data_IF_151198089461
#
_entry.id   IF_151198089461
#
_cell.length_a   1.000
_cell.length_b   1.000
_cell.length_c   1.000
_cell.angle_alpha   90.00
_cell.angle_beta   90.00
_cell.angle_gamma   90.00
#
_symmetry.space_group_name_H-M   'P 1'
#
loop_
_entity.id
_entity.type
_entity.pdbx_description
1 polymer ?
#
# COMPACT_ATOMS: atom_id res chain seq x y z
N UNK A 1 -94.61 61.28 26.09
CA UNK A 1 -93.16 60.54 26.71
C UNK A 1 -93.24 59.23 26.36
N UNK A 2 -92.00 58.51 25.87
CA UNK A 2 -91.96 57.45 25.03
C UNK A 2 -91.44 56.14 25.66
N UNK A 3 -91.97 54.77 25.12
CA UNK A 3 -91.35 53.45 25.42
C UNK A 3 -91.79 53.23 26.78
N UNK A 4 -91.44 51.37 26.72
CA UNK A 4 -91.46 49.94 26.41
C UNK A 4 -90.42 49.27 27.49
N UNK A 5 -90.38 48.32 27.91
CA UNK A 5 -91.32 47.22 27.64
C UNK A 5 -90.45 46.26 28.60
N UNK A 6 -91.37 44.62 28.23
CA UNK A 6 -90.59 43.39 29.06
C UNK A 6 -90.86 42.88 29.83
N UNK A 7 -91.70 42.21 30.27
CA UNK A 7 -91.50 40.52 31.08
C UNK A 7 -90.43 39.41 31.49
N UNK A 8 -90.86 38.92 32.35
CA UNK A 8 -90.62 37.28 32.19
C UNK A 8 -91.01 36.54 33.84
N UNK A 9 -91.75 34.95 33.81
CA UNK A 9 -91.96 33.78 34.83
C UNK A 9 -90.88 33.07 34.53
N UNK A 10 -90.79 31.99 34.68
CA UNK A 10 -91.50 31.04 35.71
C UNK A 10 -90.69 29.71 36.41
N UNK A 11 -90.99 28.96 37.27
CA UNK A 11 -90.76 27.73 37.83
C UNK A 11 -90.17 26.80 37.18
N UNK A 12 -89.84 25.13 37.89
CA UNK A 12 -89.97 24.05 38.79
C UNK A 12 -88.91 23.62 39.23
N UNK A 13 -88.76 22.96 40.15
CA UNK A 13 -87.63 21.47 40.38
C UNK A 13 -88.01 20.34 39.96
N UNK A 14 -87.36 19.46 39.55
CA UNK A 14 -87.25 18.18 39.13
C UNK A 14 -86.36 16.89 39.58
N UNK A 15 -86.68 15.81 39.91
CA UNK A 15 -86.65 14.39 40.05
C UNK A 15 -84.84 13.99 39.85
N UNK A 16 -84.81 13.06 41.10
CA UNK A 16 -83.39 11.89 41.45
C UNK A 16 -83.20 10.76 39.96
N UNK A 17 -82.33 10.83 39.65
CA UNK A 17 -81.09 9.99 38.99
C UNK A 17 -80.18 9.06 39.62
N UNK A 18 -79.83 8.38 40.53
CA UNK A 18 -78.63 7.88 40.76
C UNK A 18 -77.63 7.85 39.16
N UNK A 19 -76.89 8.24 39.63
CA UNK A 19 -75.36 7.67 38.54
C UNK A 19 -74.80 6.51 39.12
N UNK A 20 -74.39 5.65 38.23
CA UNK A 20 -73.36 4.44 38.30
C UNK A 20 -72.23 5.05 37.98
N UNK A 21 -71.18 4.95 38.46
CA UNK A 21 -69.46 5.22 38.25
C UNK A 21 -69.07 4.41 37.30
N UNK A 22 -68.53 5.31 36.18
CA UNK A 22 -67.62 4.09 34.63
C UNK A 22 -66.28 4.45 35.38
N UNK A 23 -66.07 3.37 35.22
CA UNK A 23 -64.54 2.93 35.92
C UNK A 23 -63.53 3.19 33.87
N UNK A 24 -62.90 3.82 33.82
CA UNK A 24 -62.06 3.80 32.72
C UNK A 24 -60.89 2.74 32.79
N UNK A 25 -61.09 2.12 32.15
CA UNK A 25 -59.36 1.22 31.91
C UNK A 25 -58.25 1.60 31.15
N UNK A 26 -57.26 2.27 31.72
CA UNK A 26 -56.17 2.51 30.78
C UNK A 26 -55.57 1.43 30.56
N UNK A 27 -55.49 1.29 29.33
CA UNK A 27 -55.03 -0.24 28.63
C UNK A 27 -53.77 0.49 28.59
N UNK A 28 -52.62 0.36 28.93
CA UNK A 28 -51.08 -0.04 28.90
C UNK A 28 -50.80 -0.85 27.67
N UNK A 29 -50.47 -0.48 26.42
CA UNK A 29 -50.07 -1.26 25.63
C UNK A 29 -48.23 -1.10 25.72
N UNK A 30 -48.17 -1.94 26.45
CA UNK A 30 -46.74 -2.47 26.48
C UNK A 30 -46.15 -3.16 25.22
N UNK A 31 -46.29 -2.21 24.41
CA UNK A 31 -45.58 -2.85 22.71
C UNK A 31 -44.18 -3.16 23.26
N UNK A 32 -44.48 -4.76 23.74
CA UNK A 32 -43.28 -4.90 22.82
C UNK A 32 -42.74 -4.97 21.62
N UNK A 33 -41.92 -3.96 21.68
CA UNK A 33 -41.14 -3.62 20.14
C UNK A 33 -40.15 -4.22 20.68
N UNK A 34 -39.79 -5.72 20.11
CA UNK A 34 -38.44 -6.26 19.44
C UNK A 34 -38.05 -5.02 18.68
N UNK A 35 -36.67 -4.21 19.79
CA UNK A 35 -35.79 -3.67 18.96
C UNK A 35 -35.17 -4.28 18.13
N UNK A 36 -36.37 -4.73 16.42
CA UNK A 36 -35.77 -4.85 15.65
C UNK A 36 -34.13 -4.04 15.23
N UNK A 37 -32.84 -4.58 15.49
CA UNK A 37 -31.78 -3.48 14.92
C UNK A 37 -32.18 -3.19 13.31
N UNK A 38 -32.45 -2.31 12.92
CA UNK A 38 -32.48 -1.70 11.34
C UNK A 38 -31.23 -2.77 11.06
N UNK A 39 -31.42 -3.45 10.19
CA UNK A 39 -30.78 -4.08 9.43
C UNK A 39 -30.28 -3.00 8.40
N UNK A 40 -28.54 -3.40 8.37
CA UNK A 40 -28.11 -2.35 7.34
C UNK A 40 -28.89 -2.42 6.03
N UNK A 41 -29.27 -0.91 5.67
CA UNK A 41 -30.12 -0.36 4.55
C UNK A 41 -28.91 -1.44 3.50
N UNK A 42 -29.37 -2.44 2.50
CA UNK A 42 -28.83 -2.92 1.47
C UNK A 42 -29.26 -2.13 0.47
N UNK A 43 -28.14 -1.66 -0.48
CA UNK A 43 -29.17 -1.08 -1.99
C UNK A 43 -28.89 -2.28 -2.69
N UNK A 44 -29.91 -2.81 -3.22
CA UNK A 44 -29.88 -4.42 -4.20
C UNK A 44 -30.20 -3.46 -5.74
N UNK A 45 -29.04 -3.66 -6.84
CA UNK A 45 -28.99 -3.47 -7.78
C UNK A 45 -29.11 -4.90 -8.37
N UNK A 46 -30.35 -5.31 -8.68
CA UNK A 46 -31.25 -5.85 -9.69
C UNK A 46 -31.31 -5.72 -11.29
N UNK A 47 -30.84 -4.87 -11.76
CA UNK A 47 -31.36 -4.14 -13.12
C UNK A 47 -30.34 -3.18 -13.48
N UNK A 48 -30.19 -2.39 -15.17
CA UNK A 48 -29.16 -1.76 -15.33
C UNK A 48 -29.09 -0.70 -14.51
N UNK A 49 -27.89 -0.27 -13.88
CA UNK A 49 -27.71 1.22 -13.04
C UNK A 49 -27.35 1.87 -13.79
N UNK A 50 -27.12 3.18 -14.42
CA UNK A 50 -26.37 4.01 -15.04
C UNK A 50 -25.99 4.95 -14.10
N UNK A 51 -24.91 5.84 -12.99
CA UNK A 51 -24.52 6.74 -12.68
C UNK A 51 -24.06 8.21 -13.80
N UNK A 52 -24.22 8.84 -13.90
CA UNK A 52 -23.97 9.86 -15.08
C UNK A 52 -22.30 10.39 -14.94
N UNK A 53 -21.89 10.76 -15.83
CA UNK A 53 -20.79 11.96 -15.40
C UNK A 53 -21.54 12.99 -14.78
N UNK A 54 -20.70 13.53 -13.57
CA UNK A 54 -20.87 14.49 -12.44
C UNK A 54 -22.53 14.06 -11.24
N UNK A 55 -22.63 13.20 -11.95
CA UNK A 55 -23.66 12.45 -10.95
C UNK A 55 -22.98 11.90 -9.29
N UNK A 56 -23.61 11.62 -8.50
CA UNK A 56 -23.32 10.94 -7.52
C UNK A 56 -24.14 10.12 -6.73
N UNK A 57 -23.94 8.97 -6.58
CA UNK A 57 -25.16 8.30 -5.87
C UNK A 57 -24.07 7.84 -4.07
N UNK A 58 -25.05 7.98 -3.18
CA UNK A 58 -24.30 7.81 -1.91
C UNK A 58 -25.07 7.11 -0.81
N UNK A 59 -24.64 5.85 -0.93
CA UNK A 59 -25.25 4.66 0.05
C UNK A 59 -25.31 4.54 1.66
N UNK A 60 -26.24 4.82 2.34
CA UNK A 60 -26.06 4.91 4.02
C UNK A 60 -25.76 3.34 4.27
N UNK A 61 -25.07 2.66 3.92
CA UNK A 61 -24.96 0.93 3.79
C UNK A 61 -24.34 -0.25 2.91
N UNK A 62 -24.68 -1.18 2.54
CA UNK A 62 -24.09 -1.74 1.99
C UNK A 62 -24.76 -1.87 0.50
N UNK A 63 -24.17 -2.07 -0.18
CA UNK A 63 -24.83 -2.14 -2.00
C UNK A 63 -24.06 -3.62 -2.32
N UNK A 64 -25.24 -3.97 -3.18
CA UNK A 64 -25.17 -5.27 -3.71
C UNK A 64 -25.54 -5.35 -4.99
N UNK A 65 -24.42 -5.40 -6.43
CA UNK A 65 -24.55 -5.59 -8.10
C UNK A 65 -24.91 -7.05 -7.97
N UNK A 66 -26.04 -7.34 -8.32
CA UNK A 66 -26.72 -8.56 -8.29
C UNK A 66 -25.99 -9.52 -10.16
N UNK A 67 -25.91 -10.67 -9.83
CA UNK A 67 -25.21 -11.18 -10.84
C UNK A 67 -26.36 -11.87 -12.15
N UNK A 68 -27.62 -10.94 -12.01
CA UNK A 68 -28.66 -11.03 -13.21
C UNK A 68 -28.19 -10.79 -14.65
N UNK A 69 -28.48 -11.64 -15.79
CA UNK A 69 -28.19 -11.56 -17.09
C UNK A 69 -28.06 -9.77 -17.48
N UNK A 70 -28.82 -8.96 -17.13
CA UNK A 70 -29.84 -7.85 -17.55
C UNK A 70 -28.89 -6.44 -16.84
N UNK A 71 -27.99 -6.65 -15.77
CA UNK A 71 -26.84 -5.89 -14.36
C UNK A 71 -26.02 -5.67 -14.86
N UNK A 72 -26.37 -4.56 -15.86
CA UNK A 72 -24.81 -3.62 -15.89
C UNK A 72 -24.74 -1.72 -15.26
N UNK A 73 -23.88 -2.26 -14.13
CA UNK A 73 -23.36 -1.02 -13.54
C UNK A 73 -22.59 0.18 -14.10
N UNK A 74 -23.09 0.85 -14.58
CA UNK A 74 -21.94 1.67 -15.47
C UNK A 74 -21.93 2.86 -14.43
N UNK A 75 -20.83 2.78 -13.95
CA UNK A 75 -20.06 3.76 -12.87
C UNK A 75 -19.40 5.11 -14.19
N UNK A 76 -20.01 6.11 -14.45
CA UNK A 76 -19.19 7.08 -14.85
C UNK A 76 -19.63 8.58 -13.73
N UNK A 77 -19.89 8.46 -12.81
CA UNK A 77 -20.31 9.38 -11.96
C UNK A 77 -19.48 9.16 -10.04
N UNK A 78 -19.98 9.19 -9.37
CA UNK A 78 -19.60 9.09 -8.21
C UNK A 78 -20.24 7.86 -7.66
N UNK A 79 -19.88 6.61 -6.75
CA UNK A 79 -20.53 5.84 -6.11
C UNK A 79 -19.82 6.05 -5.15
N UNK A 80 -20.71 6.30 -3.62
CA UNK A 80 -19.84 6.17 -2.18
C UNK A 80 -20.79 5.44 -1.54
N UNK A 81 -20.37 4.77 -0.64
CA UNK A 81 -21.18 3.90 0.72
C UNK A 81 -20.13 3.95 1.77
N UNK A 82 -20.58 3.43 2.80
CA UNK A 82 -20.67 3.25 4.22
C UNK A 82 -20.77 2.05 4.30
N UNK A 83 -21.09 1.14 3.78
CA UNK A 83 -21.37 -0.44 4.12
C UNK A 83 -20.17 -1.10 3.02
N UNK A 84 -20.87 -2.29 2.86
CA UNK A 84 -20.39 -3.08 1.97
C UNK A 84 -20.13 -3.25 0.87
N UNK A 85 -19.66 -3.73 -0.09
CA UNK A 85 -19.15 -3.50 -1.26
C UNK A 85 -19.65 -5.05 -1.97
N UNK A 86 -20.52 -5.53 -2.81
CA UNK A 86 -20.86 -6.88 -3.34
C UNK A 86 -20.74 -6.45 -4.81
N UNK A 87 -20.24 -7.27 -5.60
CA UNK A 87 -20.09 -7.29 -7.11
C UNK A 87 -20.02 -8.32 -7.96
N UNK A 88 -21.19 -8.78 -8.24
CA UNK A 88 -21.31 -10.11 -9.06
C UNK A 88 -21.25 -10.17 -10.43
N UNK A 89 -21.21 -8.49 -11.17
CA UNK A 89 -21.07 -8.37 -12.69
C UNK A 89 -20.17 -7.86 -12.92
N UNK A 90 -19.80 -7.47 -13.92
CA UNK A 90 -18.87 -6.97 -14.89
C UNK A 90 -19.37 -5.33 -15.02
N UNK A 91 -18.61 -4.63 -14.17
CA UNK A 91 -18.73 -2.82 -14.73
C UNK A 91 -18.01 -3.09 -16.06
N UNK A 92 -19.14 -2.36 -16.87
CA UNK A 92 -18.99 -2.33 -18.43
C UNK A 92 -17.63 -1.02 -18.55
N UNK A 93 -16.73 -1.63 -19.75
CA UNK A 93 -15.61 -0.83 -19.44
C UNK A 93 -15.54 0.70 -20.04
N UNK A 94 -16.21 1.57 -19.21
CA UNK A 94 -15.97 3.11 -19.03
C UNK A 94 -15.40 3.44 -18.12
N UNK A 95 -13.74 3.31 -17.40
CA UNK A 95 -12.91 3.85 -16.65
C UNK A 95 -13.03 5.50 -16.39
N UNK A 96 -14.63 5.99 -16.28
CA UNK A 96 -14.20 7.40 -15.77
C UNK A 96 -15.04 7.93 -14.40
N UNK A 97 -15.47 6.95 -14.20
CA UNK A 97 -15.81 7.19 -12.47
C UNK A 97 -15.62 6.65 -11.53
N UNK A 98 -15.58 7.40 -10.19
CA UNK A 98 -15.18 7.23 -8.68
C UNK A 98 -15.99 5.98 -8.01
N UNK A 99 -14.89 5.51 -6.91
CA UNK A 99 -15.95 4.31 -6.04
C UNK A 99 -15.29 5.37 -4.71
N UNK A 100 -16.21 5.33 -3.61
CA UNK A 100 -15.51 5.64 -2.21
C UNK A 100 -16.22 4.76 -1.04
N UNK A 101 -14.99 4.36 -0.78
CA UNK A 101 -15.20 4.05 0.76
C UNK A 101 -15.04 4.34 1.80
N UNK A 102 -16.44 4.99 2.45
CA UNK A 102 -16.40 6.47 3.28
C UNK A 102 -16.74 5.83 4.68
N UNK A 103 -16.91 4.56 5.24
CA UNK A 103 -17.76 4.07 5.84
C UNK A 103 -16.50 4.44 7.37
N UNK A 104 -17.66 4.07 8.59
CA UNK A 104 -16.61 4.24 9.94
C UNK A 104 -16.11 2.39 11.01
N UNK A 105 -16.96 1.90 10.39
CA UNK A 105 -16.84 0.27 10.56
C UNK A 105 -15.64 -0.26 9.52
N UNK A 106 -15.20 -1.48 9.52
CA UNK A 106 -14.43 -1.84 8.59
C UNK A 106 -15.24 -2.42 7.46
N UNK A 107 -14.70 -2.53 6.44
CA UNK A 107 -15.76 -2.35 4.98
C UNK A 107 -14.93 -3.62 4.35
N UNK A 108 -15.75 -4.14 3.21
CA UNK A 108 -15.25 -5.24 2.37
C UNK A 108 -15.97 -5.08 1.24
N UNK A 109 -14.63 -5.06 0.48
CA UNK A 109 -15.21 -5.63 -1.19
C UNK A 109 -15.02 -6.87 -1.65
N UNK A 110 -16.58 -7.55 -2.05
CA UNK A 110 -16.77 -8.82 -2.26
C UNK A 110 -17.24 -8.69 -3.40
N UNK A 111 -17.39 -10.05 -3.99
CA UNK A 111 -18.15 -10.91 -5.02
C UNK A 111 -17.02 -11.13 -6.07
N UNK A 112 -17.84 -11.49 -7.47
CA UNK A 112 -17.50 -12.60 -8.29
C UNK A 112 -16.50 -11.89 -9.06
N UNK A 113 -16.56 -10.86 -9.35
CA UNK A 113 -16.25 -10.09 -10.22
C UNK A 113 -15.66 -8.78 -9.93
N UNK A 114 -14.31 -8.74 -10.81
CA UNK A 114 -13.30 -7.32 -10.47
C UNK A 114 -14.22 -6.19 -10.45
N UNK A 115 -14.03 -5.18 -9.48
CA UNK A 115 -14.30 -3.97 -9.57
C UNK A 115 -13.72 -2.80 -10.60
N UNK A 116 -13.92 -2.57 -11.44
CA UNK A 116 -13.24 -1.26 -12.65
C UNK A 116 -13.42 0.06 -12.40
N UNK A 117 -12.84 1.23 -12.06
CA UNK A 117 -13.02 2.38 -12.12
C UNK A 117 -11.95 3.19 -12.82
N UNK A 118 -12.12 4.48 -13.01
CA UNK A 118 -11.18 5.66 -12.33
C UNK A 118 -10.63 5.60 -11.61
N UNK A 119 -11.29 5.91 -10.85
CA UNK A 119 -10.64 6.57 -9.02
C UNK A 119 -11.56 5.83 -8.03
N UNK A 120 -10.76 5.50 -7.22
CA UNK A 120 -10.59 4.92 -5.68
C UNK A 120 -10.83 6.09 -4.57
N UNK A 121 -11.33 5.98 -3.79
CA UNK A 121 -11.07 6.89 -2.88
C UNK A 121 -11.07 5.93 -1.16
N UNK A 122 -10.30 5.59 -0.25
CA UNK A 122 -10.43 4.70 0.86
C UNK A 122 -10.35 6.05 1.72
N UNK A 123 -11.31 6.17 2.53
CA UNK A 123 -11.83 7.48 3.87
C UNK A 123 -12.21 6.51 4.86
N UNK A 124 -11.63 5.31 5.37
CA UNK A 124 -12.04 4.77 6.29
C UNK A 124 -11.07 4.08 7.26
N UNK A 125 -10.67 4.56 8.37
CA UNK A 125 -10.00 4.18 9.31
C UNK A 125 -9.98 2.90 9.90
N UNK A 126 -11.24 2.20 9.85
CA UNK A 126 -11.12 0.57 10.21
C UNK A 126 -10.57 -0.16 9.04
N UNK A 127 -11.14 0.47 7.75
CA UNK A 127 -9.64 -0.70 7.07
C UNK A 127 -10.31 -0.81 5.68
N UNK A 128 -10.26 -1.03 4.93
CA UNK A 128 -11.09 -2.52 3.63
C UNK A 128 -10.34 -3.52 3.42
N UNK A 129 -11.31 -4.60 3.59
CA UNK A 129 -10.91 -6.14 3.28
C UNK A 129 -11.13 -6.31 1.47
N UNK A 130 -10.07 -6.56 0.47
CA UNK A 130 -10.74 -7.14 -0.25
C UNK A 130 -10.55 -8.87 -0.96
N UNK A 131 -12.34 -9.14 -0.94
CA UNK A 131 -11.96 -10.58 -1.16
C UNK A 131 -12.36 -10.56 -3.14
N UNK A 132 -12.71 -9.70 -3.05
CA UNK A 132 -12.81 -9.38 -4.82
C UNK A 132 -11.79 -8.06 -5.45
N UNK A 133 -10.75 -8.46 -6.46
CA UNK A 133 -10.01 -7.28 -7.17
C UNK A 133 -10.92 -5.77 -7.94
N UNK A 134 -9.54 -5.34 -7.35
CA UNK A 134 -10.42 -3.81 -8.25
C UNK A 134 -9.38 -3.32 -9.11
N UNK A 135 -9.88 -2.78 -10.12
CA UNK A 135 -8.43 -2.20 -11.18
C UNK A 135 -9.05 -0.89 -11.31
N UNK A 136 -7.80 0.28 -11.16
CA UNK A 136 -7.75 1.10 -11.32
C UNK A 136 -6.91 1.94 -12.20
N UNK A 137 -7.80 2.99 -13.31
CA UNK A 137 -6.94 3.23 -14.57
C UNK A 137 -6.35 4.66 -14.24
N UNK A 138 -7.22 5.62 -13.19
CA UNK A 138 -6.64 6.72 -12.41
C UNK A 138 -6.20 6.63 -11.26
N UNK A 139 -6.68 7.13 -10.07
CA UNK A 139 -6.25 7.40 -9.00
C UNK A 139 -7.00 6.76 -7.93
N UNK A 140 -5.98 6.13 -7.09
CA UNK A 140 -6.11 5.58 -5.85
C UNK A 140 -5.94 6.34 -4.73
N UNK A 141 -6.86 7.41 -4.00
CA UNK A 141 -6.55 8.36 -3.02
C UNK A 141 -6.80 7.68 -1.45
N UNK A 142 -5.65 6.89 -0.71
CA UNK A 142 -5.16 6.86 0.70
C UNK A 142 -5.95 8.18 1.37
N UNK A 143 -6.98 8.38 1.73
CA UNK A 143 -7.34 8.97 2.77
C UNK A 143 -7.30 9.31 3.72
N UNK A 144 -7.48 7.95 4.44
CA UNK A 144 -7.43 7.04 5.90
C UNK A 144 -7.85 5.45 5.45
N UNK A 145 -7.34 5.02 6.47
CA UNK A 145 -7.16 3.25 6.21
C UNK A 145 -6.16 2.46 5.72
N UNK A 146 -6.22 1.63 6.48
CA UNK A 146 -5.42 0.60 5.47
C UNK A 146 -6.31 -0.43 4.64
N UNK A 147 -5.69 -1.13 3.43
CA UNK A 147 -6.40 -1.40 2.76
C UNK A 147 -5.60 -3.31 2.48
N UNK A 148 -6.52 -4.76 3.16
CA UNK A 148 -5.94 -5.87 3.19
C UNK A 148 -6.48 -6.48 1.97
N UNK A 149 -5.62 -7.13 0.67
CA UNK A 149 -5.62 -7.84 0.19
C UNK A 149 -6.29 -9.31 0.55
N UNK A 150 -7.57 -10.20 0.81
CA UNK A 150 -7.79 -11.45 1.60
C UNK A 150 -7.46 -12.29 0.44
N UNK A 151 -8.49 -12.37 -0.59
CA UNK A 151 -8.55 -12.90 -2.27
C UNK A 151 -8.49 -12.00 -3.07
N UNK A 152 -8.79 -10.96 -3.49
CA UNK A 152 -9.14 -10.00 -4.17
C UNK A 152 -7.62 -8.99 -4.54
N UNK A 153 -7.17 -8.61 -5.49
CA UNK A 153 -5.99 -7.68 -5.24
C UNK A 153 -6.33 -6.17 -5.85
N UNK A 154 -5.59 -4.92 -4.98
CA UNK A 154 -5.65 -3.97 -6.14
C UNK A 154 -4.68 -3.92 -6.92
N UNK A 155 -5.13 -3.50 -8.64
CA UNK A 155 -4.14 -3.59 -9.54
C UNK A 155 -4.51 -2.03 -9.81
N UNK A 156 -3.56 -1.14 -10.43
CA UNK A 156 -3.38 -0.08 -11.21
C UNK A 156 -2.73 -0.65 -12.70
N UNK A 157 -3.81 0.21 -13.65
CA UNK A 157 -3.91 -0.24 -15.09
C UNK A 157 -3.23 0.80 -15.78
N UNK A 158 -1.93 0.83 -16.52
CA UNK A 158 -1.51 1.74 -17.57
C UNK A 158 -1.14 3.01 -16.53
N UNK A 159 -2.05 4.17 -16.97
CA UNK A 159 -1.40 5.54 -15.79
C UNK A 159 -1.76 5.35 -14.67
N UNK A 160 -2.41 4.12 -14.24
CA UNK A 160 -2.93 4.16 -12.73
C UNK A 160 -1.77 4.27 -11.79
N UNK A 161 -2.61 5.51 -11.01
CA UNK A 161 -1.47 6.05 -9.50
C UNK A 161 -2.12 6.12 -8.76
N UNK A 162 -1.14 6.33 -7.36
CA UNK A 162 -2.16 6.65 -6.00
C UNK A 162 -1.91 8.01 -5.48
N UNK A 163 -2.41 8.29 -4.80
CA UNK A 163 -1.87 9.81 -3.62
C UNK A 163 -2.12 9.76 -2.10
N UNK A 164 -1.06 9.86 -1.34
CA UNK A 164 -1.85 10.23 -0.20
C UNK A 164 -1.24 9.04 1.11
N UNK A 165 -0.58 7.70 0.28
CA UNK A 165 -0.39 6.82 0.79
C UNK A 165 0.85 7.44 1.98
N UNK A 166 0.56 6.84 3.31
CA UNK A 166 1.22 7.17 4.20
C UNK A 166 1.24 5.80 5.89
N UNK A 167 1.77 5.97 6.70
CA UNK A 167 1.73 4.71 7.56
C UNK A 167 0.27 4.28 8.11
N UNK A 168 -0.96 5.27 8.31
CA UNK A 168 -1.97 5.53 8.67
C UNK A 168 -2.96 4.79 7.59
N UNK A 169 -2.37 4.55 6.35
CA UNK A 169 -3.08 4.59 5.16
C UNK A 169 -2.03 4.20 4.02
N UNK A 170 -2.13 2.43 3.48
CA UNK A 170 -1.58 2.10 2.66
C UNK A 170 -2.23 0.42 2.40
N UNK A 171 -1.52 -0.62 1.96
CA UNK A 171 -1.82 -1.81 1.38
C UNK A 171 -0.80 -2.55 2.11
N UNK A 172 -1.66 -3.53 3.48
CA UNK A 172 -1.21 -3.97 4.07
C UNK A 172 -1.31 -5.68 3.48
N UNK A 173 -0.55 -6.02 2.16
CA UNK A 173 -0.30 -7.39 1.32
C UNK A 173 0.42 -7.30 0.20
N UNK A 174 -0.23 -7.22 -1.13
CA UNK A 174 0.13 -7.80 -2.48
C UNK A 174 -0.41 -6.53 -3.55
N UNK A 175 0.07 -5.81 -4.06
CA UNK A 175 -0.21 -4.51 -5.04
C UNK A 175 0.09 -5.26 -6.37
N UNK A 176 -0.71 -5.18 -7.09
CA UNK A 176 -0.54 -5.07 -9.04
C UNK A 176 -0.06 -4.37 -9.24
N UNK A 177 0.64 -3.81 -10.38
CA UNK A 177 0.73 -3.00 -11.54
C UNK A 177 0.80 -3.60 -12.82
N UNK A 178 0.11 -3.17 -14.03
CA UNK A 178 0.21 -3.65 -14.98
C UNK A 178 0.27 -2.33 -16.16
N UNK A 179 1.64 -2.56 -17.04
CA UNK A 179 1.80 -2.12 -18.00
C UNK A 179 3.33 -1.14 -17.46
N UNK A 180 3.70 -0.10 -18.41
CA UNK A 180 5.38 0.54 -18.13
C UNK A 180 5.64 1.79 -16.96
N UNK A 181 6.63 2.13 -17.10
CA UNK A 181 6.86 3.42 -16.19
C UNK A 181 7.02 3.41 -15.32
N UNK A 182 7.34 4.59 -14.55
CA UNK A 182 7.07 4.58 -12.74
C UNK A 182 6.41 4.63 -12.16
N UNK A 183 6.41 3.99 -10.61
CA UNK A 183 5.60 3.16 -9.53
C UNK A 183 5.97 3.07 -8.44
N UNK A 184 5.30 3.34 -7.38
CA UNK A 184 5.46 3.68 -6.48
C UNK A 184 4.44 2.58 -5.53
N UNK A 185 4.84 1.15 -5.21
CA UNK A 185 4.03 0.14 -4.55
C UNK A 185 3.78 0.95 -3.05
N UNK A 186 2.40 1.09 -2.96
CA UNK A 186 1.85 1.63 -1.48
C UNK A 186 1.59 0.67 -0.56
N UNK A 187 2.76 -0.07 -0.35
CA UNK A 187 2.72 -1.60 0.86
C UNK A 187 3.79 -1.27 1.87
N UNK A 188 3.02 -2.19 3.14
CA UNK A 188 3.82 -2.37 4.45
C UNK A 188 2.82 -2.48 5.04
N UNK A 189 3.64 -2.98 6.66
CA UNK A 189 2.76 -4.20 7.22
C UNK A 189 1.76 -3.89 8.07
N UNK A 190 0.34 -2.65 7.34
CA UNK A 190 -0.37 -2.30 8.25
C UNK A 190 -0.18 -1.13 9.33
N UNK A 191 1.02 -1.21 9.96
CA UNK A 191 1.62 -0.02 10.96
C UNK A 191 2.74 0.77 10.05
N UNK A 192 3.50 0.08 9.27
CA UNK A 192 4.32 1.23 8.69
C UNK A 192 4.41 1.44 7.13
N UNK A 193 4.49 1.86 6.13
CA UNK A 193 4.65 2.34 4.81
C UNK A 193 5.59 1.66 4.59
N UNK A 194 6.06 1.09 3.30
CA UNK A 194 7.56 0.62 3.47
C UNK A 194 7.10 0.05 1.84
N UNK A 195 7.19 1.46 1.06
CA UNK A 195 6.75 1.42 -0.10
C UNK A 195 8.58 0.80 -0.99
N UNK A 196 7.93 0.45 -2.09
CA UNK A 196 9.26 0.04 -2.99
C UNK A 196 8.79 0.56 -3.81
N UNK A 197 9.75 1.45 -4.78
CA UNK A 197 9.66 2.49 -5.79
C UNK A 197 10.41 2.06 -6.88
N UNK A 198 9.60 1.27 -8.99
CA UNK A 198 9.86 1.14 -10.10
C UNK A 198 9.75 1.69 -11.07
N UNK A 199 11.25 1.50 -11.94
CA UNK A 199 10.73 2.02 -13.28
C UNK A 199 10.79 1.47 -14.04
N UNK A 200 9.67 0.87 -14.86
CA UNK A 200 9.40 -0.17 -15.63
C UNK A 200 9.74 0.08 -17.00
N UNK A 201 10.70 -0.26 -17.86
CA UNK A 201 11.27 0.15 -18.83
C UNK A 201 10.29 -1.22 -20.35
N UNK A 202 10.42 -2.03 -19.61
CA UNK A 202 9.69 -3.48 -20.16
C UNK A 202 8.99 -4.56 -19.39
N UNK A 203 7.65 -4.63 -19.70
CA UNK A 203 6.69 -5.15 -19.15
C UNK A 203 5.27 -5.50 -19.74
N UNK A 204 5.07 -6.74 -20.54
CA UNK A 204 4.19 -6.94 -21.44
C UNK A 204 2.91 -7.55 -20.71
N UNK A 205 3.36 -7.66 -18.84
CA UNK A 205 1.74 -8.25 -18.30
C UNK A 205 1.61 -7.57 -16.94
N UNK A 206 2.24 -8.25 -16.32
CA UNK A 206 2.16 -7.46 -14.82
C UNK A 206 3.51 -7.50 -13.56
N UNK A 207 3.56 -7.22 -13.29
CA UNK A 207 4.16 -6.84 -11.84
C UNK A 207 3.47 -7.06 -10.69
N UNK A 208 3.70 -7.91 -9.23
CA UNK A 208 3.17 -7.39 -7.91
C UNK A 208 4.42 -7.36 -7.30
N UNK A 209 4.10 -6.67 -5.95
CA UNK A 209 5.08 -6.48 -4.95
C UNK A 209 4.34 -6.88 -3.88
N UNK A 210 4.89 -6.98 -2.71
CA UNK A 210 4.54 -6.72 -1.36
C UNK A 210 5.80 -6.90 -0.33
N UNK A 211 5.22 -6.24 0.52
CA UNK A 211 6.34 -5.63 1.78
C UNK A 211 6.22 -7.45 3.00
N UNK A 212 7.57 -7.42 3.66
CA UNK A 212 7.29 -8.03 5.18
C UNK A 212 8.04 -7.56 5.71
N UNK A 213 7.89 -7.74 6.81
CA UNK A 213 8.77 -7.74 8.02
C UNK A 213 9.49 -8.75 8.56
N UNK A 214 11.03 -8.84 9.16
CA UNK A 214 11.79 -9.44 9.35
C UNK A 214 12.43 -10.35 8.18
N UNK A 215 13.36 -11.02 8.28
CA UNK A 215 14.43 -12.05 7.36
C UNK A 215 13.36 -12.76 7.28
N UNK A 216 13.61 -13.32 5.79
CA UNK A 216 13.33 -14.63 5.18
C UNK A 216 14.05 -15.69 5.94
N UNK A 217 13.49 -17.02 6.96
CA UNK A 217 14.05 -17.48 7.60
C UNK A 217 14.64 -18.88 6.84
N UNK A 218 15.54 -18.89 6.92
CA UNK A 218 16.76 -20.03 6.05
C UNK A 218 17.50 -19.19 4.61
N UNK A 219 17.07 -18.03 4.60
CA UNK A 219 17.61 -17.72 3.26
C UNK A 219 19.31 -17.40 3.73
N UNK A 220 20.26 -18.63 3.76
CA UNK A 220 21.57 -18.09 3.67
C UNK A 220 21.82 -17.76 2.35
N UNK A 221 23.23 -17.86 1.97
CA UNK A 221 23.43 -17.57 0.34
C UNK A 221 24.78 -16.94 0.40
N UNK A 222 25.75 -17.34 -0.43
CA UNK A 222 26.67 -16.31 -0.63
C UNK A 222 26.79 -14.82 -1.29
N UNK A 223 27.22 -13.66 -1.84
CA UNK A 223 27.39 -13.00 -1.60
C UNK A 223 28.24 -12.71 -3.32
N UNK A 224 27.89 -12.89 -4.44
CA UNK A 224 28.58 -12.90 -5.75
C UNK A 224 28.67 -11.57 -6.23
N UNK A 225 29.64 -11.95 -7.10
CA UNK A 225 30.15 -10.92 -8.11
C UNK A 225 28.91 -10.82 -9.60
N UNK A 226 28.14 -11.39 -9.75
CA UNK A 226 27.09 -12.23 -10.70
C UNK A 226 25.59 -11.17 -10.59
N UNK A 227 26.11 -10.45 -9.78
CA UNK A 227 24.72 -9.07 -9.79
C UNK A 227 25.51 -8.08 -11.19
N UNK A 228 24.16 -6.77 -11.76
CA UNK A 228 24.87 -5.65 -12.34
C UNK A 228 25.50 -4.61 -11.97
N UNK A 229 26.11 -5.16 -10.99
CA UNK A 229 27.57 -4.55 -9.78
C UNK A 229 28.17 -5.87 -9.63
N UNK A 230 29.43 -5.75 -10.65
CA UNK A 230 30.37 -6.79 -10.44
C UNK A 230 30.76 -7.40 -9.11
N UNK A 231 31.48 -6.00 -8.00
CA UNK A 231 31.28 -6.21 -6.41
C UNK A 231 30.64 -7.02 -5.91
N UNK A 232 30.96 -7.87 -4.98
CA UNK A 232 30.08 -8.49 -4.20
C UNK A 232 29.48 -8.00 -2.92
N UNK A 233 27.97 -8.18 -2.75
CA UNK A 233 28.13 -7.46 -1.38
C UNK A 233 28.55 -7.81 -0.13
N UNK A 234 28.64 -6.71 1.24
CA UNK A 234 29.24 -6.82 2.30
C UNK A 234 28.44 -7.73 3.18
N UNK A 235 27.16 -7.45 3.03
CA UNK A 235 25.76 -7.67 3.71
C UNK A 235 24.89 -7.59 2.85
N UNK A 236 23.72 -7.77 4.11
CA UNK A 236 22.23 -7.17 3.81
C UNK A 236 21.64 -6.81 4.84
N UNK A 237 20.21 -6.20 4.40
CA UNK A 237 19.49 -5.81 5.47
C UNK A 237 18.68 -7.29 5.95
N UNK A 238 18.10 -7.90 7.07
CA UNK A 238 17.59 -8.95 7.24
C UNK A 238 16.51 -8.52 8.34
N UNK A 239 16.41 -7.46 8.42
CA UNK A 239 14.76 -6.66 9.28
C UNK A 239 13.71 -6.47 8.10
N UNK A 240 13.82 -7.01 6.92
CA UNK A 240 12.85 -6.35 6.15
C UNK A 240 13.03 -6.96 4.44
N UNK A 241 12.35 -7.55 3.79
CA UNK A 241 12.21 -7.13 2.62
C UNK A 241 11.20 -7.10 1.84
N UNK A 242 11.43 -7.18 0.48
CA UNK A 242 9.59 -6.89 -1.29
C UNK A 242 10.19 -8.28 -1.50
N UNK A 243 9.29 -8.77 -1.85
CA UNK A 243 8.94 -9.54 -2.92
C UNK A 243 8.69 -8.74 -4.36
N UNK A 244 9.16 -9.61 -5.52
CA UNK A 244 9.05 -8.46 -6.66
C UNK A 244 8.70 -9.68 -7.32
N UNK A 245 7.13 -10.04 -7.73
CA UNK A 245 7.36 -10.84 -8.55
C UNK A 245 6.60 -10.70 -9.94
N UNK A 246 7.59 -10.99 -11.55
CA UNK A 246 7.17 -10.59 -12.41
C UNK A 246 5.98 -11.63 -13.08
N UNK A 247 4.57 -11.30 -13.46
CA UNK A 247 3.71 -12.22 -14.55
C UNK A 247 4.25 -13.45 -15.33
N UNK A 248 3.71 -14.11 -16.08
CA UNK A 248 3.81 -14.54 -17.25
C UNK A 248 3.99 -13.64 -17.87
N UNK A 249 4.63 -13.87 -19.50
CA UNK A 249 4.73 -12.92 -20.24
C UNK A 249 6.17 -12.69 -21.00
N UNK A 250 6.88 -11.93 -21.16
CA UNK A 250 8.39 -11.14 -21.27
C UNK A 250 9.12 -11.22 -19.77
N UNK A 251 10.06 -11.08 -19.62
CA UNK A 251 11.04 -10.62 -18.39
C UNK A 251 11.04 -9.17 -18.13
N UNK A 252 10.34 -9.00 -17.10
CA UNK A 252 10.71 -7.62 -16.70
C UNK A 252 12.11 -7.07 -16.45
N UNK A 253 11.84 -5.49 -17.13
CA UNK A 253 13.23 -5.17 -17.04
C UNK A 253 13.09 -3.46 -16.41
N UNK A 254 13.58 -3.05 -15.86
CA UNK A 254 13.65 -1.91 -15.01
C UNK A 254 14.60 -1.40 -13.87
N UNK A 255 14.48 -0.60 -13.18
CA UNK A 255 14.82 0.11 -12.12
C UNK A 255 14.37 -0.32 -10.72
N UNK A 256 14.57 -0.76 -10.03
CA UNK A 256 13.74 -0.60 -8.53
C UNK A 256 14.36 -0.11 -7.44
N UNK A 257 13.65 1.05 -6.65
CA UNK A 257 14.74 1.75 -5.36
C UNK A 257 13.87 1.30 -4.21
N UNK A 258 14.86 0.89 -3.14
CA UNK A 258 14.62 0.42 -1.76
C UNK A 258 14.94 1.93 -0.52
N UNK A 259 14.12 2.14 0.20
CA UNK A 259 14.62 2.58 1.07
C UNK A 259 14.76 2.47 2.92
N UNK A 260 15.72 3.08 3.33
CA UNK A 260 15.50 3.06 4.34
C UNK A 260 15.33 3.91 5.34
N UNK A 261 14.36 4.19 6.03
CA UNK A 261 13.93 5.35 7.54
C UNK A 261 14.00 4.71 9.21
N UNK A 262 15.25 3.84 9.23
CA UNK A 262 15.45 3.04 10.27
C UNK A 262 14.53 2.41 11.14
N UNK A 263 13.46 2.42 10.49
CA UNK A 263 12.23 0.91 10.86
C UNK A 263 13.17 -0.18 9.81
N UNK A 264 12.82 -1.61 11.02
CA UNK A 264 13.71 -2.56 10.34
C UNK A 264 15.10 -2.78 9.44
N UNK A 265 15.80 -1.61 9.56
CA UNK A 265 16.80 -1.62 9.11
C UNK A 265 18.10 -2.05 9.99
N UNK A 266 18.78 -3.41 10.28
CA UNK A 266 19.06 -4.33 11.21
C UNK A 266 20.77 -3.54 10.62
N UNK A 267 21.24 -2.59 9.50
CA UNK A 267 22.24 -1.99 9.88
C UNK A 267 22.43 -0.33 10.00
N UNK A 268 21.43 -0.17 10.61
CA UNK A 268 21.28 1.61 10.56
C UNK A 268 22.36 2.45 10.75
N UNK A 269 23.56 2.03 11.01
CA UNK A 269 24.78 2.91 10.89
C UNK A 269 25.40 2.60 9.43
N UNK A 270 25.18 2.27 8.71
CA UNK A 270 25.86 1.70 7.12
C UNK A 270 25.82 3.95 6.55
N UNK A 271 26.90 3.90 6.02
CA UNK A 271 27.04 5.41 5.27
C UNK A 271 26.49 5.18 3.93
N UNK A 272 25.55 6.30 3.88
CA UNK A 272 24.63 6.07 2.48
C UNK A 272 25.13 5.76 0.90
N UNK A 273 26.87 5.93 0.89
CA UNK A 273 27.47 6.38 0.08
C UNK A 273 27.33 4.79 -0.48
N UNK A 274 27.93 3.08 0.85
CA UNK A 274 28.28 1.72 0.34
C UNK A 274 26.46 1.12 0.37
N UNK A 275 25.66 1.46 0.69
CA UNK A 275 24.14 0.80 0.33
C UNK A 275 23.97 0.90 -1.29
N UNK A 276 23.36 0.19 -0.82
CA UNK A 276 23.06 -0.81 -2.96
C UNK A 276 21.79 -1.55 -2.33
N UNK A 277 21.46 -2.01 -3.90
CA UNK A 277 19.97 -2.81 -3.47
C UNK A 277 20.80 -4.41 -3.53
N UNK A 278 20.06 -5.23 -2.83
CA UNK A 278 20.33 -6.71 -2.68
C UNK A 278 19.44 -7.27 -3.25
N UNK A 279 19.18 -8.25 -4.10
CA UNK A 279 18.82 -9.04 -4.96
C UNK A 279 19.10 -10.49 -4.80
N UNK A 280 17.87 -11.42 -4.32
CA UNK A 280 18.18 -12.77 -4.25
C UNK A 280 18.09 -13.37 -5.68
N UNK A 281 19.05 -14.54 -6.07
CA UNK A 281 18.59 -15.11 -7.38
C UNK A 281 18.88 -16.78 -6.65
N UNK A 282 18.05 -17.44 -7.09
CA UNK A 282 18.40 -18.45 -6.74
C UNK A 282 18.78 -18.90 -4.87
N UNK A 283 20.15 -19.32 -4.58
CA UNK A 283 20.34 -19.29 -3.37
C UNK A 283 21.55 -18.00 -3.07
N UNK A 284 21.84 -17.31 -3.79
CA UNK A 284 22.56 -16.55 -4.00
C UNK A 284 22.55 -14.87 -3.79
N UNK A 285 22.94 -13.98 -3.33
CA UNK A 285 22.83 -12.82 -3.33
C UNK A 285 23.40 -11.70 -4.38
N UNK A 286 23.19 -11.13 -4.88
CA UNK A 286 23.45 -10.08 -6.00
C UNK A 286 23.52 -8.88 -5.34
N UNK A 287 24.31 -7.93 -6.03
CA UNK A 287 24.49 -6.84 -6.26
C UNK A 287 24.27 -5.98 -6.95
N UNK A 288 22.86 -5.16 -7.15
CA UNK A 288 22.36 -4.78 -8.01
C UNK A 288 22.71 -2.91 -7.95
N UNK A 289 23.77 -2.60 -7.41
CA UNK A 289 23.96 -1.03 -7.59
C UNK A 289 23.44 -0.21 -6.89
N UNK A 290 23.65 0.89 -6.97
CA UNK A 290 23.37 2.51 -6.45
C UNK A 290 23.54 3.25 -7.29
N UNK A 291 23.02 3.87 -7.91
CA UNK A 291 22.98 5.08 -8.98
C UNK A 291 22.58 6.00 -8.61
N UNK A 292 21.37 5.83 -7.48
CA UNK A 292 20.90 6.98 -7.23
C UNK A 292 21.01 6.92 -5.94
N UNK A 293 21.50 7.18 -4.94
CA UNK A 293 22.17 7.09 -2.89
C UNK A 293 21.39 8.58 -2.82
N UNK A 294 19.84 8.82 -1.93
CA UNK A 294 19.74 9.85 -1.48
C UNK A 294 19.82 10.00 0.30
N UNK A 295 20.06 10.76 0.77
CA UNK A 295 19.46 10.59 2.10
C UNK A 295 20.47 10.70 2.93
N UNK A 296 20.35 10.48 4.14
CA UNK A 296 21.37 10.76 5.46
C UNK A 296 21.63 9.26 5.96
N UNK A 297 22.16 9.13 6.75
CA UNK A 297 22.49 7.56 7.35
C UNK A 297 21.23 6.86 8.23
N UNK A 298 20.35 8.17 8.64
CA UNK A 298 19.15 7.46 9.14
C UNK A 298 17.68 7.05 8.07
N UNK A 299 17.95 7.57 6.95
CA UNK A 299 16.90 7.64 6.11
C UNK A 299 16.99 8.74 4.89
N UNK A 300 16.66 7.51 3.73
CA UNK A 300 16.79 8.12 2.27
C UNK A 300 16.74 6.69 1.68
N UNK A 301 16.97 6.33 0.03
CA UNK A 301 16.86 5.73 -0.51
C UNK A 301 17.94 5.22 -1.44
N UNK A 302 18.21 4.38 -2.08
CA UNK A 302 19.11 3.51 -3.49
C UNK A 302 18.12 2.98 -4.48
N UNK A 303 18.62 3.51 -5.22
CA UNK A 303 18.33 2.77 -6.81
C UNK A 303 18.99 1.91 -7.39
N UNK A 304 18.97 0.77 -7.78
CA UNK A 304 19.14 -0.19 -8.19
C UNK A 304 20.19 0.43 -9.76
N UNK A 305 21.13 -0.37 -10.41
CA UNK A 305 21.03 -0.38 -11.96
C UNK A 305 19.63 -1.21 -12.32
N UNK A 306 19.73 -1.23 -13.67
CA UNK A 306 18.35 -1.90 -14.72
C UNK A 306 18.94 -3.44 -14.05
N UNK A 307 17.59 -3.83 -13.82
CA UNK A 307 17.68 -5.46 -13.29
C UNK A 307 17.04 -6.07 -14.32
N UNK A 308 16.96 -7.47 -14.78
CA UNK A 308 15.86 -8.18 -15.44
C UNK A 308 15.65 -9.20 -14.82
N UNK A 309 13.88 -9.42 -14.60
CA UNK A 309 13.32 -10.57 -13.88
C UNK A 309 13.08 -11.44 -14.49
N UNK A 310 13.21 -12.57 -14.65
CA UNK A 310 12.14 -13.61 -16.05
C UNK A 310 10.98 -13.87 -15.50
N UNK A 311 10.20 -13.90 -16.69
CA UNK A 311 9.43 -14.44 -16.17
C UNK A 311 8.54 -15.21 -15.28
N UNK A 312 7.06 -15.35 -14.39
CA UNK A 312 7.16 -16.41 -14.01
C UNK A 312 7.82 -16.44 -12.62
N UNK A 313 8.42 -15.51 -11.94
CA UNK A 313 9.66 -15.58 -10.92
C UNK A 313 9.21 -14.44 -9.89
N UNK A 314 9.43 -15.02 -8.97
CA UNK A 314 9.09 -14.19 -7.68
C UNK A 314 11.23 -14.15 -7.41
N UNK A 315 11.42 -12.54 -6.75
CA UNK A 315 12.49 -11.76 -6.22
C UNK A 315 12.35 -11.41 -5.02
N UNK A 316 13.32 -11.73 -4.29
CA UNK A 316 13.28 -10.91 -2.85
C UNK A 316 14.65 -9.65 -2.86
N UNK A 317 13.83 -8.51 -2.73
CA UNK A 317 14.93 -7.57 -2.72
C UNK A 317 14.71 -6.92 -1.40
N UNK A 318 16.03 -6.59 -1.30
CA UNK A 318 16.23 -6.03 0.16
C UNK A 318 17.41 -4.78 0.11
N UNK A 319 17.53 -4.17 1.38
CA UNK A 319 18.68 -3.13 1.27
C UNK A 319 19.85 -3.79 1.51
N UNK A 320 21.32 -3.94 0.77
CA UNK A 320 22.17 -3.76 0.52
C UNK A 320 23.51 -3.40 0.80
N UNK A 321 24.63 -3.43 1.20
CA UNK A 321 25.75 -2.94 1.20
C UNK A 321 27.15 -3.53 1.08
N UNK A 322 28.07 -2.33 0.38
CA UNK A 322 29.76 -3.09 0.21
C UNK A 322 30.84 -2.37 1.52
N UNK A 323 31.41 -3.63 1.86
CA UNK A 323 32.51 -3.14 2.09
C UNK A 323 32.87 -1.52 2.01
N UNK A 324 33.05 -0.62 3.51
CA UNK A 324 32.86 0.64 3.48
C UNK A 324 35.28 0.53 3.45
N UNK A 325 35.58 0.21 2.19
CA UNK A 325 36.78 0.50 1.81
C UNK A 325 37.04 2.01 2.49
N UNK A 326 37.85 2.16 3.24
CA UNK A 326 38.44 3.74 3.28
C UNK A 326 39.38 4.21 2.44
N UNK A 327 39.30 5.01 1.57
CA UNK A 327 40.04 5.31 0.62
C UNK A 327 41.79 5.57 0.80
N UNK A 328 42.81 4.57 0.81
CA UNK A 328 43.97 4.78 0.75
C UNK A 328 44.55 5.63 -0.56
N UNK A 329 45.04 7.08 0.21
CA UNK A 329 45.35 7.36 -1.05
C UNK A 329 47.00 7.79 -0.69
N UNK A 330 47.86 7.27 -1.46
CA UNK A 330 49.44 7.18 -1.28
C UNK A 330 49.85 8.89 -2.28
N UNK A 331 50.42 9.45 -0.94
CA UNK A 331 50.63 10.96 -1.52
C UNK A 331 52.38 10.71 -1.67
N UNK A 332 53.03 9.36 -1.18
CA UNK A 332 54.39 9.64 -1.75
C UNK A 332 54.48 8.56 -1.32
N UNK A 333 56.16 8.03 -2.31
CA UNK A 333 56.64 6.60 -1.51
C UNK A 333 57.92 6.69 -2.55
N UNK A 334 58.96 7.11 -1.73
CA UNK A 334 60.35 7.05 -2.00
C UNK A 334 61.25 5.71 -1.66
N UNK A 335 61.93 5.25 -2.23
CA UNK A 335 63.00 4.58 -1.76
C UNK A 335 64.58 5.00 -2.07
N UNK A 336 65.85 4.63 -0.88
CA UNK A 336 66.94 5.24 -1.03
C UNK A 336 67.89 4.57 -0.53
N UNK A 337 68.98 3.91 -1.70
CA UNK A 337 70.01 3.31 -0.95
C UNK A 337 70.39 4.02 -0.25
N UNK A 338 70.90 3.23 1.21
CA UNK A 338 71.56 3.37 2.46
C UNK A 338 72.90 3.45 2.87
N UNK A 339 73.87 4.11 3.25
CA UNK A 339 75.21 4.05 3.32
C UNK A 339 76.29 2.40 3.04
N UNK A 340 75.03 1.71 3.89
CA UNK A 340 75.05 0.52 4.20
C UNK A 340 74.74 -0.64 3.48
N UNK A 341 74.44 -0.48 1.72
CA UNK A 341 73.81 -1.09 1.31
C UNK A 341 72.32 -1.41 1.38
N UNK A 342 71.46 -1.42 2.07
CA UNK A 342 70.07 -1.31 2.54
C UNK A 342 68.96 -0.29 1.85
N UNK A 343 68.20 -0.88 1.04
CA UNK A 343 66.99 -0.16 0.86
C UNK A 343 66.42 0.32 1.75
N UNK A 344 65.92 1.55 2.13
CA UNK A 344 65.09 2.24 2.91
C UNK A 344 64.33 2.70 2.04
N UNK A 345 62.67 1.99 2.38
CA UNK A 345 61.46 2.42 2.04
C UNK A 345 60.76 3.10 2.98
N UNK A 346 60.27 4.82 2.27
CA UNK A 346 59.27 5.65 3.05
C UNK A 346 58.09 6.17 2.17
N UNK A 347 57.03 5.50 2.84
CA UNK A 347 55.80 6.28 2.10
C UNK A 347 55.30 7.10 2.78
N UNK A 348 54.02 8.12 2.42
CA UNK A 348 53.41 8.80 3.47
C UNK A 348 52.40 8.56 2.60
N UNK A 349 50.89 8.32 3.08
CA UNK A 349 49.87 8.27 2.87
C UNK A 349 48.81 9.28 3.25
N UNK A 350 47.18 8.89 2.80
CA UNK A 350 46.27 9.77 3.46
C UNK A 350 45.03 9.01 3.61
N UNK A 351 45.17 8.90 5.05
CA UNK A 351 44.08 7.98 5.62
C UNK A 351 43.88 8.00 6.90
N UNK A 352 42.59 7.35 7.16
CA UNK A 352 42.48 7.12 8.95
C UNK A 352 42.15 6.26 9.10
N UNK A 353 42.41 5.78 10.96
CA UNK A 353 41.88 4.59 11.38
C UNK A 353 42.40 3.55 11.13
N UNK A 354 44.05 3.22 11.09
CA UNK A 354 44.81 2.22 10.59
C UNK A 354 45.69 1.48 11.34
N UNK A 355 45.24 0.26 11.73
CA UNK A 355 46.16 -0.36 12.95
C UNK A 355 47.28 -0.91 12.75
N UNK A 356 47.23 -1.25 11.57
CA UNK A 356 49.50 -1.81 11.37
C UNK A 356 49.48 -1.77 9.81
N UNK A 357 50.30 -1.92 9.11
CA UNK A 357 51.28 -2.02 8.03
C UNK A 357 51.77 -3.22 7.91
N UNK A 358 51.36 -3.99 7.28
CA UNK A 358 52.13 -5.18 6.85
C UNK A 358 53.38 -4.90 5.43
N UNK A 359 54.47 -5.18 5.51
CA UNK A 359 55.54 -4.91 4.07
C UNK A 359 55.85 -6.38 4.08
N UNK A 360 55.62 -6.77 2.58
CA UNK A 360 55.89 -7.76 1.72
C UNK A 360 57.04 -7.67 0.91
N UNK A 361 58.12 -8.34 0.89
CA UNK A 361 59.18 -8.65 0.08
C UNK A 361 59.08 -9.75 -1.27
N UNK A 362 58.80 -9.34 -2.41
CA UNK A 362 59.22 -10.62 -3.16
C UNK A 362 60.23 -10.54 -3.60
N UNK A 363 61.08 -11.77 -3.96
CA UNK A 363 62.15 -12.47 -3.70
C UNK A 363 62.47 -12.01 -5.56
N UNK A 364 61.60 -12.34 -6.34
CA UNK A 364 61.80 -12.17 -7.88
C UNK A 364 62.00 -11.15 -8.90
N UNK A 365 61.58 -10.52 -8.31
CA UNK A 365 61.18 -8.81 -9.43
C UNK A 365 60.42 -9.23 -10.56
N UNK A 366 60.15 -9.95 -10.52
CA UNK A 366 59.16 -9.77 -11.89
C UNK A 366 57.87 -9.59 -11.63
N UNK A 367 57.56 -7.87 -11.65
CA UNK A 367 56.42 -7.17 -11.66
C UNK A 367 56.25 -6.64 -13.37
#
# INVERSE_FOLDING_TARGET
>A
MKKQLLSKSPFPQLLSIQMKKIFTFLLGLLGVGSLQEAAAQTLQNNTQLHIQAGAGIYVQGSMMNSSASLVNLQNNGTLSLTGNLTNNQSTAFAATGKLAFIGTTAQVLNGSTAWVTKDIEIDNTAGLTLNSAFNVHGTLNFKSGVITPAVGLPVFVDNGTHINAKDASHVNGTVVKIGTGAFSFPIGNGIKLQKLDVNITVNDFFVRASYSAGDVVGLGGAYTSAGSRPTPLAGRNTGEYWNLFNGSGSSYTGQVTVFWDGTNDTNNGVVPSVRRVARRQGTDWLNEGGNNIMGTITAGSVTSNSITVPASTNQIITLGWEDQVLPLSWLNVNATDTKDQKVQVQWQVSESNVATYIVERNINGAG
#
